data_IF_991634706978
#
_entry.id   IF_991634706978
#
_cell.length_a   1.000
_cell.length_b   1.000
_cell.length_c   1.000
_cell.angle_alpha   90.00
_cell.angle_beta   90.00
_cell.angle_gamma   90.00
#
_symmetry.space_group_name_H-M   'P 1'
#
loop_
_entity.id
_entity.type
_entity.pdbx_description
1 polymer ?
#
# COMPACT_ATOMS: atom_id res chain seq x y z
N UNK A 1 1.39 6.05 -11.25
CA UNK A 1 1.96 4.57 -10.04
C UNK A 1 1.35 3.80 -9.94
N UNK A 2 1.82 2.83 -9.59
CA UNK A 2 0.87 1.30 -9.39
C UNK A 2 0.89 1.34 -7.81
N UNK A 3 -0.08 1.07 -7.20
CA UNK A 3 -0.79 0.67 -6.09
C UNK A 3 -2.07 -0.36 -6.01
N UNK A 4 -2.11 -1.00 -4.86
CA UNK A 4 -2.74 -2.04 -4.85
C UNK A 4 -4.57 -1.42 -4.35
N UNK A 5 -5.37 -2.03 -4.50
CA UNK A 5 -6.80 -1.76 -4.16
C UNK A 5 -6.74 -1.67 -2.57
N UNK A 6 -6.34 -2.03 -1.94
CA UNK A 6 -5.86 -2.35 -0.47
C UNK A 6 -5.45 -0.77 -0.13
N UNK A 7 -4.81 0.18 -0.97
CA UNK A 7 -4.41 1.25 -0.67
C UNK A 7 -5.55 2.00 -0.40
N UNK A 8 -6.37 1.85 -1.34
CA UNK A 8 -7.61 2.88 -1.46
C UNK A 8 -8.45 2.68 -0.03
N UNK A 9 -8.66 1.13 0.22
CA UNK A 9 -9.48 0.84 1.18
C UNK A 9 -9.15 1.54 2.59
N UNK A 10 -7.38 1.30 2.52
CA UNK A 10 -7.05 1.75 3.46
C UNK A 10 -7.15 3.16 3.65
N UNK A 11 -7.01 4.39 3.02
CA UNK A 11 -7.26 5.65 3.08
C UNK A 11 -8.49 5.64 3.46
N UNK A 12 -9.70 5.17 2.52
CA UNK A 12 -10.52 5.10 3.16
C UNK A 12 -11.16 5.48 4.95
N UNK A 13 -10.52 4.31 5.12
CA UNK A 13 -10.79 3.26 6.44
C UNK A 13 -10.53 4.57 7.26
N UNK A 14 -8.96 4.93 7.14
CA UNK A 14 -8.41 6.17 8.26
C UNK A 14 -9.23 7.22 8.33
N UNK A 15 -9.92 7.38 7.22
CA UNK A 15 -10.96 8.94 7.12
C UNK A 15 -12.29 8.57 7.62
N UNK A 16 -12.95 7.43 7.57
CA UNK A 16 -13.78 7.13 8.44
C UNK A 16 -13.71 6.80 9.96
N UNK A 17 -12.45 6.19 10.38
CA UNK A 17 -12.38 6.52 11.61
C UNK A 17 -12.21 7.37 12.21
N UNK A 18 -11.77 8.21 11.38
CA UNK A 18 -11.22 10.13 11.72
C UNK A 18 -12.53 10.59 12.19
N UNK A 19 -13.28 10.53 11.41
CA UNK A 19 -15.00 10.92 12.06
C UNK A 19 -15.49 10.31 12.66
N UNK A 20 -15.53 8.84 12.83
CA UNK A 20 -16.35 7.70 14.11
C UNK A 20 -15.71 8.63 15.33
N UNK A 21 -14.48 8.60 15.33
CA UNK A 21 -13.58 8.96 16.56
C UNK A 21 -13.64 10.71 17.15
N UNK A 22 -14.76 11.44 16.17
CA UNK A 22 -14.77 13.08 15.98
C UNK A 22 -12.66 13.69 16.00
N UNK A 23 -12.25 12.86 15.51
CA UNK A 23 -10.81 13.44 14.89
C UNK A 23 -11.12 14.09 13.62
N UNK A 24 -11.68 14.30 12.86
CA UNK A 24 -12.12 14.88 11.91
C UNK A 24 -13.15 15.42 11.90
N UNK A 25 -13.50 16.52 11.17
CA UNK A 25 -14.83 16.97 10.58
C UNK A 25 -15.27 15.88 9.51
N UNK A 26 -16.85 15.50 8.98
CA UNK A 26 -16.82 15.26 7.52
C UNK A 26 -16.77 15.53 6.54
N UNK A 27 -17.21 17.38 6.39
CA UNK A 27 -16.90 17.85 5.69
C UNK A 27 -14.96 17.74 5.13
N UNK A 28 -14.55 17.60 6.04
CA UNK A 28 -12.46 17.55 5.91
C UNK A 28 -12.63 16.17 5.35
N UNK A 29 -13.35 15.39 6.04
CA UNK A 29 -13.20 13.67 5.49
C UNK A 29 -13.26 13.73 3.66
N UNK A 30 -14.50 14.61 3.24
CA UNK A 30 -14.79 14.50 2.04
C UNK A 30 -14.17 15.03 1.23
N UNK A 31 -13.50 16.47 1.66
CA UNK A 31 -12.77 17.18 0.88
C UNK A 31 -11.06 15.90 0.45
N UNK A 32 -10.57 15.29 1.56
CA UNK A 32 -9.75 14.29 1.14
C UNK A 32 -10.21 13.52 0.57
N UNK A 33 -10.81 12.57 0.85
CA UNK A 33 -11.35 11.88 -0.29
C UNK A 33 -11.50 12.17 -2.13
N UNK A 34 -12.27 13.28 -2.31
CA UNK A 34 -12.07 13.80 -3.43
C UNK A 34 -10.48 14.32 -3.93
N UNK A 35 -9.69 14.51 -2.99
CA UNK A 35 -8.23 14.25 -3.31
C UNK A 35 -7.61 13.02 -3.73
N UNK A 36 -8.17 12.49 -2.93
CA UNK A 36 -7.82 10.71 -3.31
C UNK A 36 -7.82 10.47 -4.41
N UNK A 37 -9.43 10.61 -4.83
CA UNK A 37 -10.02 9.90 -5.69
C UNK A 37 -9.24 10.78 -7.05
N UNK A 38 -9.16 11.77 -6.86
CA UNK A 38 -8.36 12.79 -8.41
C UNK A 38 -7.00 12.28 -8.34
N UNK A 39 -6.08 12.06 -7.20
CA UNK A 39 -5.42 11.38 -7.55
C UNK A 39 -5.38 9.76 -8.00
N UNK A 40 -5.61 8.99 -7.18
CA UNK A 40 -6.20 7.58 -7.87
C UNK A 40 -6.36 7.51 -9.35
N UNK A 41 -7.25 8.41 -10.38
CA UNK A 41 -7.62 8.65 -11.59
C UNK A 41 -6.11 8.21 -12.50
N UNK A 42 -5.03 8.51 -11.82
CA UNK A 42 -3.68 8.29 -12.74
C UNK A 42 -2.91 7.27 -12.11
N UNK A 43 -3.22 6.40 -11.31
CA UNK A 43 -2.56 5.36 -11.09
C UNK A 43 -3.37 3.69 -11.66
N UNK A 44 -2.24 2.92 -11.88
CA UNK A 44 -2.53 1.50 -12.19
C UNK A 44 -2.77 1.07 -10.93
N UNK A 45 -4.17 0.58 -10.56
CA UNK A 45 -4.55 -0.18 -9.35
C UNK A 45 -4.42 -1.76 -9.75
N UNK A 46 -4.25 -2.45 -9.02
CA UNK A 46 -3.99 -3.98 -9.06
C UNK A 46 -5.03 -4.38 -7.98
N UNK A 47 -5.87 -5.23 -8.63
CA UNK A 47 -7.32 -5.74 -8.06
C UNK A 47 -6.76 -6.89 -7.02
N UNK A 48 -7.07 -7.63 -5.91
CA UNK A 48 -7.08 -8.60 -4.99
C UNK A 48 -7.12 -9.55 -5.87
N UNK A 49 -6.52 -10.21 -7.16
CA UNK A 49 -6.66 -11.18 -7.55
C UNK A 49 -5.89 -12.76 -7.27
N UNK A 50 -6.65 -13.68 -7.60
CA UNK A 50 -5.60 -14.94 -7.35
C UNK A 50 -4.28 -15.54 -7.33
N UNK A 51 -3.45 -14.52 -8.31
CA UNK A 51 -2.34 -14.65 -7.69
C UNK A 51 -1.04 -13.77 -6.28
N UNK A 52 -2.27 -12.86 -6.26
CA UNK A 52 -1.75 -11.56 -5.31
C UNK A 52 -1.82 -12.43 -3.73
N UNK A 53 -3.29 -13.20 -3.85
CA UNK A 53 -3.96 -14.61 -2.81
C UNK A 53 -3.00 -15.71 -3.01
N UNK A 54 -2.50 -15.93 -3.31
CA UNK A 54 -1.93 -17.21 -3.64
C UNK A 54 -0.24 -16.55 -2.99
N UNK A 55 0.26 -15.57 -3.14
CA UNK A 55 1.24 -15.01 -3.29
C UNK A 55 1.54 -14.58 -1.47
N UNK A 56 0.25 -13.97 -0.98
CA UNK A 56 0.38 -13.31 0.00
C UNK A 56 0.02 -14.58 1.13
N UNK A 57 -0.01 -15.57 0.71
CA UNK A 57 -0.18 -16.67 2.40
C UNK A 57 0.84 -17.33 1.60
N UNK A 58 2.20 -17.47 1.35
CA UNK A 58 3.49 -18.14 1.61
C UNK A 58 4.61 -16.93 1.93
N UNK A 59 5.33 -17.55 3.07
CA UNK A 59 6.18 -16.79 3.72
C UNK A 59 6.80 -15.65 2.75
N UNK A 60 7.19 -14.66 3.60
CA UNK A 60 8.04 -13.41 3.27
C UNK A 60 9.31 -13.61 4.35
N UNK A 61 10.56 -12.56 3.70
CA UNK A 61 11.30 -12.45 4.96
C UNK A 61 10.96 -11.22 5.42
N UNK A 62 11.45 -11.13 6.66
CA UNK A 62 11.09 -10.93 7.83
C UNK A 62 9.92 -11.15 8.62
N UNK A 63 9.10 -12.88 8.70
CA UNK A 63 8.07 -12.91 9.52
C UNK A 63 8.49 -12.86 10.71
N UNK A 64 7.37 -12.14 12.03
CA UNK A 64 6.19 -12.20 11.38
C UNK A 64 5.84 -10.84 10.84
N UNK A 65 4.74 -11.14 10.04
CA UNK A 65 4.09 -10.24 8.95
C UNK A 65 2.79 -9.67 8.99
N UNK A 66 2.19 -8.59 9.19
CA UNK A 66 0.85 -8.71 9.26
C UNK A 66 -0.21 -9.16 7.93
N UNK A 67 -1.64 -9.57 7.90
CA UNK A 67 -2.04 -9.77 6.60
C UNK A 67 -2.27 -8.98 5.92
N UNK A 68 -2.69 -7.53 6.03
CA UNK A 68 -2.54 -6.52 5.18
C UNK A 68 -0.91 -6.55 4.50
N UNK A 69 -0.42 -6.09 4.51
CA UNK A 69 1.47 -6.12 5.22
C UNK A 69 1.49 -6.79 3.67
N UNK A 70 1.35 -7.89 3.84
CA UNK A 70 1.82 -9.35 3.04
C UNK A 70 0.83 -9.15 1.47
N UNK A 71 -0.37 -8.99 1.59
CA UNK A 71 -1.23 -8.40 0.31
C UNK A 71 -0.30 -6.99 -0.35
N UNK A 72 0.17 -6.38 0.08
CA UNK A 72 0.93 -4.70 -0.27
C UNK A 72 2.21 -5.64 -1.11
N UNK A 73 2.88 -6.44 -0.10
CA UNK A 73 4.48 -6.94 -0.62
C UNK A 73 4.03 -7.98 -1.46
N UNK A 74 2.85 -9.11 -1.59
CA UNK A 74 2.82 -9.56 -3.14
C UNK A 74 1.94 -8.49 -4.35
N UNK A 75 1.39 -7.56 -3.79
CA UNK A 75 1.02 -6.89 -5.05
C UNK A 75 2.47 -5.99 -5.35
N UNK A 76 3.41 -5.49 -4.83
CA UNK A 76 4.55 -5.20 -5.18
C UNK A 76 5.21 -6.11 -5.99
N UNK A 77 5.28 -7.56 -5.51
CA UNK A 77 6.31 -8.44 -6.33
C UNK A 77 5.63 -8.59 -7.87
N UNK A 78 4.52 -8.36 -7.66
CA UNK A 78 3.64 -8.77 -9.50
C UNK A 78 4.00 -7.42 -10.05
N UNK A 79 4.18 -6.56 -9.66
CA UNK A 79 4.25 -5.18 -9.98
C UNK A 79 5.58 -5.06 -10.66
N UNK A 80 6.53 -5.68 -9.98
CA UNK A 80 8.16 -5.45 -10.42
C UNK A 80 8.03 -6.90 -11.35
N UNK A 81 7.57 -7.66 -11.25
CA UNK A 81 7.51 -8.98 -12.62
C UNK A 81 7.26 -8.22 -13.71
N UNK A 82 6.29 -6.98 -14.08
CA UNK A 82 5.92 -6.29 -14.68
C UNK A 82 6.59 -4.97 -15.39
N UNK A 83 7.15 -4.66 -14.12
CA UNK A 83 8.42 -3.10 -14.21
C UNK A 83 9.05 -3.63 -13.22
N UNK A 84 10.50 -3.84 -14.33
CA UNK A 84 11.76 -4.31 -13.75
C UNK A 84 12.51 -2.89 -13.55
N UNK A 85 12.99 -3.14 -12.20
CA UNK A 85 13.20 -1.51 -11.25
C UNK A 85 12.42 -1.01 -10.56
N UNK A 86 11.09 -1.63 -10.59
CA UNK A 86 10.41 -1.34 -9.66
C UNK A 86 10.50 -0.87 -8.34
N UNK A 87 10.46 0.54 -7.64
CA UNK A 87 10.87 1.27 -6.68
C UNK A 87 9.37 0.86 -5.51
N UNK A 88 9.20 0.78 -3.88
CA UNK A 88 8.71 0.40 -3.54
C UNK A 88 8.48 1.93 -2.73
N UNK A 89 6.82 2.51 -2.70
CA UNK A 89 6.81 3.58 -2.03
C UNK A 89 6.17 3.07 -0.59
N UNK A 90 6.63 3.60 0.62
CA UNK A 90 5.80 3.30 1.73
C UNK A 90 6.41 4.08 2.88
N UNK A 91 5.40 4.51 3.64
CA UNK A 91 5.54 5.33 5.19
C UNK A 91 5.61 4.10 6.44
N UNK A 92 5.28 3.36 6.35
CA UNK A 92 5.36 2.28 7.19
C UNK A 92 6.82 1.45 7.25
N UNK A 93 7.47 1.34 7.94
CA UNK A 93 8.81 1.36 8.66
C UNK A 93 8.47 -0.73 8.30
N UNK A 94 7.93 -1.23 8.88
CA UNK A 94 7.69 -2.43 8.35
C UNK A 94 7.40 -3.13 7.00
N UNK A 95 6.82 -2.58 6.65
CA UNK A 95 6.64 -2.45 5.13
C UNK A 95 7.63 -2.26 4.23
N UNK A 96 8.30 -0.95 5.02
CA UNK A 96 9.86 -0.36 4.52
C UNK A 96 10.99 -2.00 4.45
N UNK A 97 10.96 -2.47 5.94
CA UNK A 97 11.77 -3.29 6.41
C UNK A 97 11.42 -4.91 5.24
N UNK A 98 10.74 -4.96 4.86
CA UNK A 98 10.19 -6.64 4.19
C UNK A 98 10.95 -6.06 3.09
N UNK A 99 10.47 -5.27 2.33
CA UNK A 99 10.62 -4.84 0.71
C UNK A 99 12.43 -4.79 0.83
N UNK A 100 12.89 -3.92 1.44
CA UNK A 100 14.51 -4.00 1.29
C UNK A 100 14.84 -5.28 1.57
N UNK A 101 14.25 -6.45 2.34
CA UNK A 101 14.98 -7.59 2.01
C UNK A 101 14.41 -8.68 1.36
N UNK A 102 13.57 -7.90 0.45
CA UNK A 102 13.07 -8.75 -0.75
C UNK A 102 13.65 -7.75 -1.76
N UNK A 103 14.80 -6.79 -1.63
CA UNK A 103 15.36 -6.28 -3.13
C UNK A 103 15.02 -5.11 -3.80
N UNK A 104 13.33 -4.61 -3.19
CA UNK A 104 13.13 -3.69 -3.51
C UNK A 104 14.30 -2.33 -3.11
N UNK A 105 14.54 -1.23 -4.70
CA UNK A 105 14.56 -0.17 -3.96
C UNK A 105 13.57 0.66 -3.10
N UNK A 106 13.30 0.98 -1.86
CA UNK A 106 12.42 1.88 -1.30
C UNK A 106 12.86 3.50 -1.27
N UNK A 107 11.07 4.05 -1.23
CA UNK A 107 11.14 5.36 -0.66
C UNK A 107 10.12 5.97 -0.05
N UNK A 108 10.47 6.79 1.09
CA UNK A 108 11.36 7.84 0.22
C UNK A 108 12.48 7.12 0.87
N UNK A 109 13.83 7.24 0.45
CA UNK A 109 15.48 7.00 0.93
C UNK A 109 15.12 7.45 2.54
N UNK A 110 15.99 6.77 3.27
CA UNK A 110 16.67 7.27 4.99
C UNK A 110 17.38 8.45 4.42
N UNK A 111 16.80 9.50 4.92
CA UNK A 111 17.69 10.70 5.34
C UNK A 111 19.31 10.07 5.87
N UNK A 112 20.46 10.68 5.08
CA UNK A 112 21.99 10.42 5.57
C UNK A 112 22.15 10.84 6.60
#
# INVERSE_FOLDING_TARGET
>A
MLASCLTLIECDRVLTRAVATNVLPEAMAAERRAVLAATADHWVIFDLDAVIMERARRPFPGEPIRTLDTIHLATGMLARSLVPDLALLSLDERIRRSARQMGFQVLPRDEP
#
